data_IF_977816351448
#
_entry.id   IF_977816351448
#
_cell.length_a   1.000
_cell.length_b   1.000
_cell.length_c   1.000
_cell.angle_alpha   90.00
_cell.angle_beta   90.00
_cell.angle_gamma   90.00
#
_symmetry.space_group_name_H-M   'P 1'
#
loop_
_entity.id
_entity.type
_entity.pdbx_description
1 polymer ?
#
# COMPACT_ATOMS: atom_id res chain seq x y z
N UNK A 1 -7.62 2.79 5.24
CA UNK A 1 -7.90 3.78 6.73
C UNK A 1 -6.02 4.42 6.71
N UNK A 2 -6.72 5.63 6.95
CA UNK A 2 -5.06 6.57 7.42
C UNK A 2 -5.09 6.85 8.65
N UNK A 3 -4.22 6.89 9.22
CA UNK A 3 -4.09 7.62 10.93
C UNK A 3 -2.64 7.68 10.89
N UNK A 4 -2.58 9.36 11.85
CA UNK A 4 -0.92 9.81 11.65
C UNK A 4 -0.88 8.61 12.80
N UNK A 5 0.67 8.55 12.84
CA UNK A 5 1.36 7.91 13.40
C UNK A 5 1.52 8.34 15.38
N UNK A 6 1.42 9.92 15.40
CA UNK A 6 1.82 10.19 16.78
C UNK A 6 0.48 9.43 17.55
N UNK A 7 -0.94 9.32 16.65
CA UNK A 7 -2.42 9.05 17.27
C UNK A 7 -2.08 7.34 17.33
N UNK A 8 -1.63 6.75 16.27
CA UNK A 8 -0.98 5.40 16.50
C UNK A 8 -0.36 5.06 17.71
N UNK A 9 0.57 5.46 17.86
CA UNK A 9 1.69 5.31 19.13
C UNK A 9 0.79 5.62 20.49
N UNK A 10 -0.44 6.36 20.49
CA UNK A 10 -0.95 6.69 21.46
C UNK A 10 -2.27 5.88 21.95
N UNK A 11 -2.38 5.69 21.00
CA UNK A 11 -4.22 4.81 21.03
C UNK A 11 -3.10 2.79 20.64
N UNK A 12 -2.16 2.65 20.29
CA UNK A 12 -1.93 1.68 19.73
C UNK A 12 -2.62 0.17 19.95
N UNK A 13 -3.06 -0.25 21.17
CA UNK A 13 -4.06 -1.32 21.33
C UNK A 13 -5.10 -1.19 20.93
N UNK A 14 -5.87 0.20 20.72
CA UNK A 14 -7.28 0.12 20.44
C UNK A 14 -7.22 0.34 18.71
N UNK A 15 -5.93 0.53 18.26
CA UNK A 15 -5.89 0.19 16.93
C UNK A 15 -5.86 -0.74 16.39
N UNK A 16 -5.28 -2.14 17.11
CA UNK A 16 -4.67 -3.09 16.47
C UNK A 16 -5.91 -3.94 16.65
N UNK A 17 -7.21 -3.66 17.67
CA UNK A 17 -8.19 -4.37 17.96
C UNK A 17 -9.33 -4.08 16.74
N UNK A 18 -9.25 -2.79 16.46
CA UNK A 18 -10.20 -2.34 15.24
C UNK A 18 -9.85 -2.96 14.16
N UNK A 19 -8.51 -3.23 13.99
CA UNK A 19 -7.91 -4.30 12.46
C UNK A 19 -8.26 -5.10 12.62
N UNK A 20 -8.46 -5.66 14.04
CA UNK A 20 -8.45 -7.06 14.11
C UNK A 20 -10.36 -7.76 14.10
N UNK A 21 -10.70 -6.57 14.17
CA UNK A 21 -12.59 -6.56 14.51
C UNK A 21 -13.26 -6.57 12.85
N UNK A 22 -12.20 -5.36 11.83
CA UNK A 22 -12.39 -5.15 10.54
C UNK A 22 -12.52 -7.18 9.78
N UNK A 23 -13.72 -7.00 9.29
CA UNK A 23 -13.92 -8.40 8.38
C UNK A 23 -13.56 -8.01 7.09
N UNK A 24 -12.71 -7.51 6.98
CA UNK A 24 -12.11 -7.15 5.81
C UNK A 24 -10.99 -8.40 5.40
N UNK A 25 -11.03 -8.84 3.91
CA UNK A 25 -9.74 -9.80 3.41
C UNK A 25 -8.48 -8.90 3.42
N UNK A 26 -8.24 -7.84 2.60
CA UNK A 26 -7.10 -6.93 2.61
C UNK A 26 -7.55 -5.45 2.89
N UNK A 27 -6.41 -5.42 4.04
CA UNK A 27 -6.73 -3.59 4.48
C UNK A 27 -5.57 -3.07 4.27
N UNK A 28 -5.40 -1.86 3.89
CA UNK A 28 -4.46 -1.17 4.03
C UNK A 28 -4.67 0.67 4.88
N UNK A 29 -3.62 0.68 5.65
CA UNK A 29 -3.22 1.56 6.57
C UNK A 29 -1.89 2.34 6.06
N UNK A 30 -2.49 3.89 5.87
CA UNK A 30 -1.30 4.72 4.80
C UNK A 30 -0.87 4.43 3.70
N UNK A 31 -1.59 3.24 3.27
CA UNK A 31 -1.32 2.95 1.68
C UNK A 31 -2.46 2.85 1.11
N UNK A 32 -2.44 3.16 -0.26
CA UNK A 32 -3.15 2.49 -1.24
C UNK A 32 -3.45 1.17 -1.27
N UNK A 33 -4.72 1.11 -1.27
CA UNK A 33 -5.41 -0.67 -1.19
C UNK A 33 -4.46 -1.73 -2.31
N UNK A 34 -4.95 -1.29 -3.48
CA UNK A 34 -3.97 -1.97 -4.75
C UNK A 34 -2.46 -2.28 -4.26
N UNK A 35 -2.00 -1.55 -3.59
CA UNK A 35 -0.28 -2.23 -3.45
C UNK A 35 -0.67 -3.92 -2.03
N UNK A 36 -1.46 -4.07 -2.27
CA UNK A 36 -1.52 -5.41 -1.61
C UNK A 36 -1.73 -6.29 -2.50
N UNK A 37 -1.76 -5.93 -3.63
CA UNK A 37 -2.26 -6.86 -4.78
C UNK A 37 -1.38 -6.91 -5.63
N UNK A 38 -0.13 -6.29 -5.08
CA UNK A 38 1.13 -6.20 -5.63
C UNK A 38 2.18 -7.19 -4.92
N UNK A 39 1.57 -7.47 -3.87
CA UNK A 39 2.29 -8.73 -2.71
C UNK A 39 2.30 -9.56 -2.76
N UNK A 40 2.38 -10.58 -4.08
CA UNK A 40 1.77 -11.95 -3.63
C UNK A 40 1.54 -12.73 -2.25
N UNK A 41 2.86 -12.11 -1.72
CA UNK A 41 3.19 -12.96 -0.26
C UNK A 41 1.48 -12.38 0.74
N UNK A 42 0.47 -11.70 0.53
CA UNK A 42 -0.59 -11.21 1.08
C UNK A 42 -1.20 -11.73 0.18
N UNK A 43 -2.66 -12.32 1.31
CA UNK A 43 -3.86 -12.62 0.57
C UNK A 43 -4.29 -11.62 -0.37
N UNK A 44 -5.00 -11.19 -1.46
CA UNK A 44 -6.01 -10.13 -1.57
C UNK A 44 -7.54 -11.11 -1.95
N UNK A 45 -8.25 -10.46 -1.30
CA UNK A 45 -9.56 -11.41 -1.07
C UNK A 45 -11.04 -10.62 0.08
N UNK A 46 -12.12 -11.21 0.12
CA UNK A 46 -13.02 -11.36 0.76
C UNK A 46 -12.83 -12.26 2.16
N UNK A 47 -12.73 -11.62 3.28
CA UNK A 47 -13.13 -11.96 4.45
C UNK A 47 -13.39 -13.39 4.64
N UNK A 48 -13.03 -14.75 5.22
CA UNK A 48 -14.43 -15.77 5.04
C UNK A 48 -15.20 -15.65 5.54
N UNK A 49 -16.25 -16.34 4.65
CA UNK A 49 -17.43 -16.37 5.56
C UNK A 49 -18.91 -15.46 4.70
N UNK A 50 -18.40 -14.59 3.32
CA UNK A 50 -19.67 -14.21 2.55
C UNK A 50 -19.84 -15.15 1.66
N UNK A 51 -21.22 -15.22 1.26
CA UNK A 51 -21.81 -16.06 0.07
C UNK A 51 -22.37 -14.76 -0.94
N UNK A 52 -22.57 -15.57 -2.04
CA UNK A 52 -22.55 -15.08 -3.65
C UNK A 52 -23.88 -14.26 -2.93
N UNK A 53 -25.19 -14.55 -2.58
CA UNK A 53 -25.89 -13.55 -2.09
C UNK A 53 -25.53 -12.19 -0.72
N UNK A 54 -24.56 -12.36 -0.21
CA UNK A 54 -24.02 -11.11 0.69
C UNK A 54 -22.77 -10.97 0.57
N UNK A 55 -22.04 -11.03 -0.01
CA UNK A 55 -20.50 -11.36 -0.81
C UNK A 55 -19.50 -10.47 0.20
N UNK A 56 -20.18 -8.88 0.91
CA UNK A 56 -20.29 -7.79 1.62
C UNK A 56 -18.66 -7.80 1.08
N UNK A 57 -17.11 -8.41 1.81
CA UNK A 57 -15.62 -7.73 1.39
C UNK A 57 -14.98 -8.69 0.04
N UNK A 58 -15.89 -9.77 -0.45
CA UNK A 58 -15.40 -10.27 -1.41
C UNK A 58 -16.06 -11.93 -0.88
N UNK A 59 -15.44 -12.40 -2.05
CA UNK A 59 -15.71 -14.25 -1.79
C UNK A 59 -14.36 -14.89 -2.52
N UNK A 60 -13.74 -15.80 -1.41
CA UNK A 60 -11.83 -16.38 -2.29
C UNK A 60 -11.38 -14.98 -1.56
N UNK A 61 -10.06 -15.67 -2.28
CA UNK A 61 -8.77 -14.86 -2.20
C UNK A 61 -7.73 -15.30 -3.73
N UNK A 62 -7.23 -14.54 -3.69
CA UNK A 62 -6.12 -14.81 -5.03
C UNK A 62 -4.84 -14.29 -4.01
N UNK A 63 -3.87 -14.88 -4.59
CA UNK A 63 -1.92 -14.52 -4.17
C UNK A 63 -2.35 -15.50 -2.60
N UNK A 64 -1.27 -15.64 -1.69
CA UNK A 64 -0.95 -16.13 -0.34
C UNK A 64 0.09 -16.90 -0.84
N UNK A 65 1.60 -16.85 -1.14
CA UNK A 65 2.56 -17.38 -1.41
C UNK A 65 3.34 -18.43 -0.16
N UNK A 66 2.57 -18.13 0.66
CA UNK A 66 3.11 -18.71 1.81
C UNK A 66 1.77 -19.81 2.55
N UNK A 67 0.90 -20.12 1.32
CA UNK A 67 -0.05 -21.22 1.77
C UNK A 67 -1.11 -21.36 3.04
N UNK A 68 -1.19 -20.14 3.55
CA UNK A 68 -1.94 -20.44 5.10
C UNK A 68 -3.25 -21.14 4.93
N UNK A 69 -3.58 -21.79 5.15
CA UNK A 69 -4.88 -22.90 4.89
C UNK A 69 -5.86 -21.61 5.13
N UNK A 70 -5.86 -21.04 6.14
CA UNK A 70 -7.31 -20.37 6.99
C UNK A 70 -6.63 -18.99 7.19
N UNK A 71 -6.28 -18.28 5.86
CA UNK A 71 -5.89 -17.00 6.08
C UNK A 71 -7.53 -16.17 5.84
N UNK A 72 -7.16 -15.39 6.90
CA UNK A 72 -8.45 -14.33 6.90
C UNK A 72 -8.40 -12.55 6.56
N UNK A 73 -7.25 -12.22 6.76
CA UNK A 73 -7.15 -11.24 6.08
C UNK A 73 -5.11 -10.68 6.26
N UNK A 74 -5.14 -9.77 4.97
CA UNK A 74 -3.83 -9.14 5.09
C UNK A 74 -4.10 -7.72 5.01
N UNK A 75 -3.13 -7.44 6.21
CA UNK A 75 -3.15 -6.04 6.75
C UNK A 75 -1.55 -5.57 5.98
N UNK A 76 -1.67 -4.21 4.92
CA UNK A 76 -0.56 -3.59 4.64
C UNK A 76 -0.51 -2.27 4.90
N UNK A 77 0.69 -2.16 6.08
CA UNK A 77 0.94 -0.41 6.45
C UNK A 77 2.18 0.27 5.27
N UNK A 78 1.90 1.40 4.87
CA UNK A 78 2.80 2.35 4.11
C UNK A 78 3.18 4.07 5.40
N UNK A 79 3.78 4.59 4.78
CA UNK A 79 3.84 6.15 5.25
C UNK A 79 3.03 6.76 5.44
N UNK A 80 2.43 7.88 6.20
CA UNK A 80 1.57 8.69 6.35
C UNK A 80 1.88 9.74 5.01
N UNK A 81 3.03 10.47 5.34
CA UNK A 81 3.45 11.47 4.36
C UNK A 81 4.77 10.98 3.79
N UNK A 82 4.35 11.55 2.25
CA UNK A 82 5.57 10.87 1.42
C UNK A 82 6.87 11.85 1.75
N UNK A 83 8.02 11.46 1.07
CA UNK A 83 9.30 11.80 0.88
C UNK A 83 8.90 12.93 -0.26
N UNK A 84 10.07 14.44 0.48
CA UNK A 84 10.87 14.67 1.28
C UNK A 84 9.98 15.26 2.90
N UNK A 85 8.78 15.30 2.55
CA UNK A 85 7.54 15.56 3.72
C UNK A 85 7.86 15.27 5.21
N UNK A 86 7.84 13.77 5.20
CA UNK A 86 8.55 13.08 6.21
C UNK A 86 9.92 13.17 6.59
N UNK A 87 10.99 13.81 5.93
CA UNK A 87 12.04 14.48 6.29
C UNK A 87 12.20 15.74 7.77
N UNK A 88 10.78 16.23 7.49
CA UNK A 88 10.69 16.95 8.62
C UNK A 88 10.87 17.06 10.16
N UNK A 89 11.37 17.42 10.73
CA UNK A 89 11.74 17.18 12.45
C UNK A 89 10.19 16.79 13.07
N UNK A 90 8.80 17.30 12.61
CA UNK A 90 8.15 16.82 13.07
C UNK A 90 7.95 15.23 13.00
N UNK A 91 7.87 14.58 11.75
CA UNK A 91 7.79 13.43 11.28
C UNK A 91 9.12 12.58 12.05
N UNK A 92 10.41 13.24 12.08
CA UNK A 92 11.19 12.04 12.45
C UNK A 92 11.13 11.43 13.77
N UNK A 93 10.66 12.72 14.62
CA UNK A 93 10.33 12.10 16.01
C UNK A 93 9.06 11.42 16.18
N UNK A 94 8.42 11.04 15.11
CA UNK A 94 7.65 10.15 15.36
C UNK A 94 8.08 8.23 14.49
N UNK A 95 8.99 8.67 14.14
CA UNK A 95 9.81 7.42 13.66
C UNK A 95 9.50 6.03 12.25
N UNK A 96 8.71 7.57 11.49
CA UNK A 96 8.01 6.71 10.41
C UNK A 96 9.26 6.50 9.45
N UNK A 97 8.93 5.15 8.91
CA UNK A 97 9.38 4.70 7.92
C UNK A 97 9.64 5.41 6.23
N UNK A 98 10.67 5.05 5.53
CA UNK A 98 10.53 6.49 4.50
C UNK A 98 10.62 5.16 3.08
N UNK A 99 9.55 5.21 2.37
CA UNK A 99 9.72 5.20 0.79
C UNK A 99 9.87 5.86 0.08
N UNK A 100 10.84 5.51 -0.83
CA UNK A 100 11.64 6.26 -1.64
C UNK A 100 11.51 5.21 -3.03
N UNK A 101 11.18 6.22 -4.39
CA UNK A 101 11.02 7.73 -4.30
C UNK A 101 9.47 7.70 -3.80
N UNK A 102 9.25 9.45 -3.16
CA UNK A 102 7.29 9.10 -3.45
C UNK A 102 6.78 8.41 -4.49
N UNK A 103 5.69 7.41 -3.69
CA UNK A 103 5.18 6.46 -4.09
C UNK A 103 3.89 7.33 -5.29
N UNK A 104 3.40 6.64 -6.30
CA UNK A 104 2.65 7.27 -7.01
C UNK A 104 1.18 7.07 -6.86
N UNK A 105 0.95 6.91 -5.81
CA UNK A 105 -0.49 6.59 -4.88
C UNK A 105 -0.71 8.13 -4.31
N UNK A 106 0.77 8.75 -3.68
CA UNK A 106 0.43 9.96 -3.36
C UNK A 106 -0.32 11.07 -4.29
N UNK A 107 -1.40 11.41 -4.15
CA UNK A 107 -2.07 12.23 -5.09
C UNK A 107 -1.34 13.67 -5.36
N UNK A 108 -0.06 14.02 -4.04
CA UNK A 108 0.15 15.09 -4.27
C UNK A 108 1.94 14.70 -5.71
N UNK A 109 1.96 13.83 -6.02
CA UNK A 109 2.91 12.93 -6.67
C UNK A 109 2.56 13.77 -8.36
N UNK A 110 3.50 15.07 -8.69
CA UNK A 110 3.13 15.63 -9.64
C UNK A 110 3.94 14.91 -10.82
N UNK A 111 4.92 13.74 -10.41
CA UNK A 111 5.14 13.15 -12.47
C UNK A 111 4.75 11.99 -11.84
N UNK A 112 3.83 11.71 -11.14
CA UNK A 112 2.85 10.13 -11.55
C UNK A 112 2.24 9.57 -12.90
N UNK A 113 1.58 10.60 -13.22
CA UNK A 113 1.62 9.99 -15.01
C UNK A 113 2.09 10.13 -15.84
N UNK A 114 3.71 10.74 -15.91
CA UNK A 114 5.16 10.83 -16.55
C UNK A 114 5.72 9.62 -15.92
N UNK A 115 5.78 9.09 -14.70
CA UNK A 115 6.30 8.08 -14.50
C UNK A 115 5.27 6.76 -14.95
N UNK A 116 3.87 6.52 -14.77
CA UNK A 116 3.50 5.58 -15.16
C UNK A 116 3.40 5.61 -16.79
N UNK A 117 3.38 6.66 -17.92
CA UNK A 117 4.00 6.52 -19.15
C UNK A 117 5.16 5.92 -19.75
N UNK A 118 6.14 6.04 -18.67
CA UNK A 118 7.51 5.67 -18.81
C UNK A 118 7.80 4.18 -18.46
N UNK A 119 7.19 4.00 -17.12
CA UNK A 119 6.82 2.64 -17.30
C UNK A 119 6.25 1.70 -18.21
N UNK A 120 5.02 2.03 -18.71
CA UNK A 120 4.65 1.77 -20.00
C UNK A 120 5.34 1.08 -20.85
N UNK A 121 5.83 2.30 -21.52
CA UNK A 121 6.80 1.87 -22.81
C UNK A 121 8.22 1.13 -21.80
N UNK A 122 8.66 1.03 -20.69
CA UNK A 122 9.75 -0.07 -20.99
C UNK A 122 8.94 -1.21 -20.31
N UNK A 123 7.80 -1.74 -20.05
CA UNK A 123 7.01 -2.82 -19.92
C UNK A 123 6.83 -3.51 -21.38
N UNK A 124 6.75 -2.61 -22.00
CA UNK A 124 6.42 -2.63 -23.48
C UNK A 124 7.23 -2.85 -24.79
N UNK A 125 8.45 -2.54 -23.86
CA UNK A 125 9.67 -3.07 -24.86
C UNK A 125 10.89 -3.74 -24.65
N UNK A 126 10.87 -3.54 -23.27
CA UNK A 126 11.63 -4.11 -21.89
C UNK A 126 13.18 -3.82 -22.53
N UNK A 127 13.37 -2.50 -22.82
CA UNK A 127 14.59 -1.98 -23.82
C UNK A 127 14.69 -0.95 -22.21
N UNK A 128 16.71 -1.09 -22.32
CA UNK A 128 16.83 -0.76 -20.81
C UNK A 128 16.94 0.70 -20.78
N UNK A 129 17.09 1.42 -22.36
CA UNK A 129 17.25 2.80 -22.43
C UNK A 129 16.33 3.67 -22.19
N UNK A 130 15.00 2.70 -21.68
CA UNK A 130 13.67 3.53 -21.38
C UNK A 130 13.91 3.78 -19.69
N UNK A 131 14.99 3.31 -18.61
CA UNK A 131 14.88 3.16 -17.56
C UNK A 131 15.82 4.88 -17.04
N UNK A 132 16.55 5.62 -17.76
CA UNK A 132 16.90 7.09 -17.17
C UNK A 132 15.69 7.54 -17.43
N UNK A 133 14.76 7.90 -18.40
CA UNK A 133 13.83 8.57 -18.35
C UNK A 133 12.55 8.28 -17.08
N UNK A 134 12.58 6.51 -17.29
CA UNK A 134 11.87 6.25 -15.66
C UNK A 134 11.99 6.92 -14.35
N UNK A 135 13.26 6.64 -14.20
CA UNK A 135 14.50 7.51 -12.99
C UNK A 135 14.30 8.55 -12.77
N UNK A 136 14.29 9.42 -14.03
CA UNK A 136 13.94 10.98 -14.09
C UNK A 136 12.35 11.32 -13.43
N UNK A 137 11.90 11.14 -14.03
CA UNK A 137 10.03 10.99 -13.64
C UNK A 137 10.33 10.83 -11.87
N UNK A 138 10.53 9.48 -11.56
CA UNK A 138 10.02 8.85 -10.72
C UNK A 138 10.87 9.74 -9.45
N UNK A 139 11.90 10.37 -9.31
CA UNK A 139 12.91 10.80 -8.65
C UNK A 139 12.38 12.50 -8.50
N UNK A 140 11.63 12.84 -9.00
CA UNK A 140 10.90 14.15 -9.38
C UNK A 140 9.30 14.53 -8.81
N UNK A 141 8.70 13.10 -8.59
CA UNK A 141 7.07 13.50 -8.12
C UNK A 141 6.89 13.89 -6.18
#
# INVERSE_FOLDING_TARGET
MITHPATLRQHRRAFEQALADLRYGSIAVNIWAGAGFMLSQTSWGGYPGHTLDKAGSGIGLVHNTFLFERAQKSVVYGDFAPFPHNLRPRYLLHGERHILPKPPWFVTNRQGAATARQLFYFTADQKAWRLPGLFWHALRG
#
